data_IF_232151370565
#
_entry.id   IF_232151370565
#
_cell.length_a   1.000
_cell.length_b   1.000
_cell.length_c   1.000
_cell.angle_alpha   90.00
_cell.angle_beta   90.00
_cell.angle_gamma   90.00
#
_symmetry.space_group_name_H-M   'P 1'
#
loop_
_entity.id
_entity.type
_entity.pdbx_description
1 polymer ?
#
# COMPACT_ATOMS: atom_id res chain seq x y z
N UNK A 1 19.07 -17.99 12.00
CA UNK A 1 18.75 -18.77 10.97
C UNK A 1 20.11 -18.78 10.36
N UNK A 2 21.27 -19.43 9.30
CA UNK A 2 21.80 -19.40 8.36
C UNK A 2 21.32 -19.72 6.92
N UNK A 3 20.76 -18.36 6.24
CA UNK A 3 20.53 -18.54 4.82
C UNK A 3 21.80 -17.96 3.54
N UNK A 4 21.83 -18.79 2.99
CA UNK A 4 22.38 -18.20 0.95
C UNK A 4 21.48 -18.61 0.01
N UNK A 5 21.63 -17.21 -0.66
CA UNK A 5 20.93 -17.05 -1.58
C UNK A 5 22.29 -16.93 -2.71
N UNK A 6 22.08 -18.19 -3.64
CA UNK A 6 22.77 -18.09 -4.55
C UNK A 6 22.32 -17.19 -6.14
N UNK A 7 23.17 -16.58 -6.96
CA UNK A 7 23.24 -16.51 -8.68
C UNK A 7 22.01 -15.56 -8.27
N UNK A 8 21.92 -14.39 -7.75
CA UNK A 8 20.50 -13.69 -7.49
C UNK A 8 21.15 -12.08 -8.13
N UNK A 9 19.99 -11.60 -9.14
CA UNK A 9 20.41 -10.48 -9.42
C UNK A 9 20.08 -9.42 -8.56
N UNK A 10 21.02 -8.46 -7.79
CA UNK A 10 20.59 -8.06 -6.51
C UNK A 10 20.44 -6.60 -6.63
N UNK A 11 19.53 -5.93 -6.23
CA UNK A 11 19.59 -4.37 -6.33
C UNK A 11 20.44 -3.55 -5.50
N UNK A 12 20.88 -2.70 -6.18
CA UNK A 12 21.92 -1.60 -6.05
C UNK A 12 21.39 -0.71 -5.62
N UNK A 13 20.85 0.29 -5.52
CA UNK A 13 19.96 1.62 -5.64
C UNK A 13 19.63 1.86 -6.73
N UNK A 14 19.89 1.68 -7.57
CA UNK A 14 19.91 2.04 -8.99
C UNK A 14 19.70 0.89 -10.36
N UNK A 15 20.18 -0.45 -10.10
CA UNK A 15 20.05 -1.43 -11.41
C UNK A 15 20.69 -2.70 -10.12
N UNK A 16 20.86 -3.72 -11.04
CA UNK A 16 21.52 -4.99 -10.71
C UNK A 16 22.73 -5.51 -10.87
N UNK A 17 23.11 -6.04 -10.17
CA UNK A 17 24.63 -7.31 -10.22
C UNK A 17 24.21 -8.37 -9.56
N UNK A 18 24.63 -9.18 -10.30
CA UNK A 18 24.86 -11.11 -10.11
C UNK A 18 25.55 -10.94 -8.51
N UNK A 19 25.03 -11.49 -7.73
CA UNK A 19 25.85 -11.75 -6.59
C UNK A 19 25.00 -12.89 -5.60
N UNK A 20 25.91 -13.79 -4.29
CA UNK A 20 25.53 -14.51 -3.44
C UNK A 20 25.43 -13.55 -2.27
N UNK A 21 24.17 -14.00 -1.26
CA UNK A 21 24.05 -13.26 -0.50
C UNK A 21 23.84 -14.03 0.57
N UNK A 22 25.00 -14.27 2.23
CA UNK A 22 24.44 -14.48 2.83
C UNK A 22 23.39 -13.85 3.70
N UNK A 23 22.90 -14.66 4.47
CA UNK A 23 22.11 -14.05 5.98
C UNK A 23 22.05 -15.40 7.23
N UNK A 24 22.38 -13.90 8.26
CA UNK A 24 22.50 -14.26 9.18
C UNK A 24 22.40 -13.65 10.73
N UNK A 25 21.57 -14.24 11.70
CA UNK A 25 21.03 -13.12 12.51
C UNK A 25 20.43 -11.94 12.51
N UNK A 26 19.48 -12.42 11.46
CA UNK A 26 18.33 -10.98 10.81
C UNK A 26 19.41 -9.98 10.07
N UNK A 27 20.21 -10.23 9.54
CA UNK A 27 20.93 -9.30 8.83
C UNK A 27 21.96 -9.98 7.48
N UNK A 28 21.93 -9.18 6.48
CA UNK A 28 22.67 -8.97 5.04
C UNK A 28 24.42 -9.29 6.40
N UNK A 29 24.89 -10.61 5.78
CA UNK A 29 25.95 -10.86 6.40
C UNK A 29 26.66 -10.41 5.87
N UNK A 30 27.17 -10.95 4.47
CA UNK A 30 27.91 -10.67 3.39
C UNK A 30 27.22 -10.85 1.99
N UNK A 31 27.71 -10.20 0.85
CA UNK A 31 27.48 -10.01 -0.35
C UNK A 31 28.92 -10.52 -1.20
N UNK A 32 28.78 -11.39 -2.04
CA UNK A 32 29.76 -11.49 -3.13
C UNK A 32 29.91 -12.64 -4.17
N UNK A 33 30.85 -12.88 -4.65
CA UNK A 33 30.74 -14.20 -5.46
C UNK A 33 30.99 -15.58 -5.36
N UNK A 34 30.19 -16.70 -5.44
CA UNK A 34 30.87 -17.52 -4.80
C UNK A 34 31.04 -17.64 -3.14
N UNK A 35 29.74 -17.56 -2.17
CA UNK A 35 30.09 -17.84 -0.93
C UNK A 35 30.05 -19.12 -0.68
N UNK A 36 30.96 -19.67 -0.14
CA UNK A 36 30.90 -21.46 0.41
C UNK A 36 29.24 -21.35 1.09
N UNK A 37 28.65 -22.42 0.60
CA UNK A 37 27.56 -23.50 0.86
C UNK A 37 27.46 -24.10 2.26
N UNK A 38 28.79 -24.26 2.58
CA UNK A 38 29.49 -25.21 4.34
C UNK A 38 29.09 -24.43 5.08
N UNK A 39 27.73 -24.85 6.24
CA UNK A 39 27.37 -24.59 7.61
C UNK A 39 26.54 -23.75 7.30
N UNK A 40 25.73 -23.52 6.25
CA UNK A 40 24.37 -22.63 5.99
C UNK A 40 22.95 -23.49 6.31
N UNK A 41 22.34 -23.31 6.76
CA UNK A 41 21.07 -23.77 7.31
C UNK A 41 20.00 -24.23 6.05
N UNK A 42 19.91 -23.60 4.63
CA UNK A 42 19.06 -23.04 4.25
C UNK A 42 19.88 -22.40 2.41
N UNK A 43 19.68 -23.27 1.69
CA UNK A 43 20.07 -22.84 0.36
C UNK A 43 18.77 -22.55 -0.92
N UNK A 44 19.31 -21.17 -0.83
CA UNK A 44 18.11 -20.76 -2.52
C UNK A 44 19.07 -20.45 -3.85
N UNK A 45 19.15 -20.79 -5.14
CA UNK A 45 19.76 -20.83 -5.97
C UNK A 45 19.13 -20.63 -6.59
N UNK A 46 19.25 -18.83 -7.46
CA UNK A 46 18.31 -18.03 -7.86
C UNK A 46 18.92 -18.33 -9.49
N UNK A 47 19.80 -19.21 -9.89
CA UNK A 47 20.05 -19.45 -11.00
C UNK A 47 20.52 -18.29 -11.81
N UNK A 48 20.76 -17.23 -11.68
CA UNK A 48 21.36 -15.60 -12.02
C UNK A 48 20.08 -15.42 -12.59
N UNK A 49 18.40 -15.59 -12.49
CA UNK A 49 17.23 -15.45 -13.46
C UNK A 49 16.76 -14.47 -12.18
N UNK A 50 16.53 -14.44 -10.99
CA UNK A 50 15.53 -14.32 -10.17
C UNK A 50 16.12 -12.52 -9.44
N UNK A 51 15.49 -11.59 -9.35
CA UNK A 51 15.41 -10.48 -9.01
C UNK A 51 15.66 -10.53 -7.29
N UNK A 52 16.60 -10.14 -6.44
CA UNK A 52 16.57 -10.09 -5.29
C UNK A 52 16.36 -8.51 -4.62
N UNK A 53 15.69 -8.26 -4.58
CA UNK A 53 15.32 -7.11 -4.15
C UNK A 53 14.56 -6.72 -2.33
N UNK A 54 15.01 -5.40 -1.94
CA UNK A 54 14.26 -5.29 -0.40
C UNK A 54 12.94 -5.36 -0.48
N UNK A 55 12.44 -5.91 0.51
CA UNK A 55 11.02 -6.27 0.14
C UNK A 55 10.12 -5.43 0.38
N UNK A 56 9.08 -5.70 -0.60
CA UNK A 56 7.92 -4.29 -0.98
C UNK A 56 7.25 -3.99 0.82
N UNK A 57 6.80 -2.70 0.64
CA UNK A 57 6.32 -1.98 1.68
C UNK A 57 5.09 -1.76 1.16
N UNK A 58 3.77 -1.50 1.95
CA UNK A 58 2.65 -1.14 1.27
C UNK A 58 1.92 -0.35 2.55
N UNK A 59 2.29 0.80 2.23
CA UNK A 59 1.72 2.14 3.34
C UNK A 59 0.31 1.89 3.45
N UNK A 60 -0.54 1.43 2.64
CA UNK A 60 -2.23 1.45 3.10
C UNK A 60 -2.55 0.36 2.67
N UNK A 61 -3.21 -1.23 3.93
CA UNK A 61 -3.70 -2.16 3.87
C UNK A 61 -4.64 -1.99 5.33
N UNK A 62 -5.83 -2.81 5.27
CA UNK A 62 -6.50 -2.85 6.08
C UNK A 62 -6.94 -4.90 6.10
N UNK A 63 -6.13 -4.74 7.51
CA UNK A 63 -5.68 -6.35 8.49
C UNK A 63 -7.56 -6.50 8.60
N UNK A 64 -8.39 -5.66 9.35
CA UNK A 64 -9.51 -6.37 9.84
C UNK A 64 -9.74 -6.44 10.65
N UNK A 65 -9.01 -6.25 11.45
CA UNK A 65 -8.43 -7.14 13.24
C UNK A 65 -8.08 -6.13 13.63
N UNK A 66 -8.77 -5.64 15.48
CA UNK A 66 -9.94 -6.71 15.80
C UNK A 66 -11.28 -5.83 14.86
N UNK A 67 -12.67 -6.93 15.34
CA UNK A 67 -13.90 -5.94 15.19
C UNK A 67 -14.56 -6.99 14.19
N UNK A 68 -13.52 -7.24 12.71
CA UNK A 68 -14.15 -7.75 11.46
C UNK A 68 -13.13 -8.68 10.78
N UNK A 69 -13.15 -9.60 11.79
CA UNK A 69 -12.23 -10.86 11.27
C UNK A 69 -12.93 -11.72 10.37
N UNK A 70 -14.11 -11.63 10.60
CA UNK A 70 -14.65 -12.81 9.11
C UNK A 70 -14.53 -11.98 7.47
N UNK A 71 -14.08 -10.95 7.61
CA UNK A 71 -13.50 -9.75 6.27
C UNK A 71 -12.00 -10.47 6.32
N UNK A 72 -11.21 -10.49 7.06
CA UNK A 72 -9.37 -10.39 6.91
C UNK A 72 -9.14 -10.58 8.25
N UNK A 73 -8.05 -11.66 8.35
CA UNK A 73 -7.21 -11.43 9.83
C UNK A 73 -6.01 -10.72 10.11
N UNK A 74 -5.51 -10.56 10.78
CA UNK A 74 -3.91 -10.27 10.62
C UNK A 74 -3.01 -10.95 10.27
N UNK A 75 -3.36 -12.69 10.63
CA UNK A 75 -2.49 -13.76 9.38
C UNK A 75 -2.75 -14.36 8.55
N UNK A 76 -3.67 -13.52 7.99
CA UNK A 76 -4.09 -14.44 6.54
C UNK A 76 -3.60 -13.19 5.45
N UNK A 77 -4.06 -11.57 6.19
CA UNK A 77 -3.72 -10.45 5.42
C UNK A 77 -1.95 -10.33 5.33
N UNK A 78 -1.19 -10.45 6.59
CA UNK A 78 0.15 -10.83 6.60
C UNK A 78 1.18 -11.76 5.75
N UNK A 79 0.26 -13.01 6.03
CA UNK A 79 0.65 -13.76 4.65
C UNK A 79 0.56 -13.56 3.25
N UNK A 80 -0.90 -13.04 3.02
CA UNK A 80 -0.89 -12.49 1.43
C UNK A 80 0.13 -11.42 1.33
N UNK A 81 0.61 -10.33 2.20
CA UNK A 81 1.29 -9.69 1.91
C UNK A 81 3.16 -10.53 1.58
N UNK A 82 3.53 -11.39 2.88
CA UNK A 82 4.48 -12.35 2.47
C UNK A 82 4.28 -13.09 1.41
N UNK A 83 3.48 -13.55 1.05
CA UNK A 83 3.60 -14.71 -0.33
C UNK A 83 3.37 -13.31 -1.48
N UNK A 84 3.09 -12.15 -1.42
CA UNK A 84 2.86 -11.17 -2.65
C UNK A 84 4.65 -10.38 -2.59
N UNK A 85 5.90 -11.10 -1.57
CA UNK A 85 6.88 -10.16 -1.60
C UNK A 85 7.23 -8.85 -0.44
N UNK A 86 5.91 -8.76 0.08
CA UNK A 86 6.20 -7.47 1.46
C UNK A 86 6.80 -8.07 2.63
N UNK A 87 7.35 -7.45 2.85
CA UNK A 87 7.82 -7.38 4.33
C UNK A 87 7.42 -6.39 5.38
N UNK A 88 6.92 -5.41 4.97
CA UNK A 88 6.27 -4.50 6.27
C UNK A 88 4.82 -3.99 5.31
N UNK A 89 3.93 -3.75 6.10
CA UNK A 89 2.39 -3.49 5.58
C UNK A 89 2.17 -2.07 7.06
N UNK A 90 1.67 -1.33 6.65
CA UNK A 90 0.81 -0.05 7.44
C UNK A 90 -0.75 -0.35 7.36
N UNK A 91 -1.24 -0.68 8.64
CA UNK A 91 -2.62 -1.04 8.55
C UNK A 91 -3.25 0.45 9.30
N UNK A 92 -4.74 0.34 8.47
CA UNK A 92 -5.17 1.81 8.95
C UNK A 92 -5.84 1.17 9.96
N UNK A 93 -6.76 2.47 10.38
CA UNK A 93 -7.32 2.46 11.98
C UNK A 93 -8.98 2.11 11.81
N UNK A 94 -9.56 1.27 10.51
CA UNK A 94 -10.75 1.45 10.42
C UNK A 94 -11.04 -0.47 11.17
N UNK A 95 -10.81 -0.18 12.26
CA UNK A 95 -10.85 -1.28 13.24
C UNK A 95 -12.32 -1.10 14.13
N UNK A 96 -12.90 -2.40 15.07
CA UNK A 96 -13.79 -1.69 15.85
C UNK A 96 -13.29 -3.08 17.23
N UNK A 97 -12.43 -1.93 18.60
CA UNK A 97 -12.82 -0.54 18.65
C UNK A 97 -11.84 0.10 17.43
N UNK A 98 -11.74 1.07 17.53
CA UNK A 98 -10.83 1.88 16.54
C UNK A 98 -9.88 1.81 17.73
N UNK A 99 -8.05 2.26 16.95
CA UNK A 99 -6.90 2.80 17.88
C UNK A 99 -6.88 3.77 17.86
N UNK A 100 -8.15 4.40 18.92
CA UNK A 100 -7.84 5.79 19.29
C UNK A 100 -7.68 6.37 20.93
N UNK A 101 -7.29 5.34 21.81
CA UNK A 101 -6.71 5.22 22.75
C UNK A 101 -5.48 4.54 22.93
N UNK A 102 -4.79 4.02 23.84
CA UNK A 102 -3.73 3.23 24.55
C UNK A 102 -4.16 2.03 24.38
N UNK A 103 -5.08 1.88 25.05
CA UNK A 103 -5.59 0.42 25.24
C UNK A 103 -6.27 -0.05 24.24
N UNK A 104 -7.14 0.68 22.99
CA UNK A 104 -7.77 0.03 21.60
C UNK A 104 -6.35 -0.19 21.09
N UNK A 105 -5.55 0.84 20.95
CA UNK A 105 -4.10 0.40 20.12
C UNK A 105 -3.14 -1.31 20.62
N UNK A 106 -3.36 -1.31 22.10
CA UNK A 106 -2.76 -2.49 22.24
C UNK A 106 -3.53 -3.43 22.36
N UNK A 107 -4.89 -3.26 22.01
CA UNK A 107 -5.42 -4.59 21.33
C UNK A 107 -5.38 -5.25 20.22
N UNK A 108 -4.84 -4.28 19.12
CA UNK A 108 -4.38 -4.32 18.24
C UNK A 108 -3.04 -4.66 18.33
N UNK A 109 -2.47 -4.26 19.15
CA UNK A 109 -0.52 -4.82 19.07
C UNK A 109 -0.71 -5.88 18.98
N UNK A 110 -1.50 -6.59 20.03
CA UNK A 110 -1.29 -7.97 20.65
C UNK A 110 -1.84 -8.98 19.74
N UNK A 111 -2.75 -8.44 19.14
CA UNK A 111 -2.83 -9.48 17.50
C UNK A 111 -1.85 -9.25 16.53
N UNK A 112 -1.37 -8.19 16.50
CA UNK A 112 -0.35 -8.00 15.20
C UNK A 112 1.08 -9.03 16.52
N UNK A 113 1.25 -9.06 17.34
CA UNK A 113 2.41 -9.66 18.16
C UNK A 113 2.36 -11.25 18.18
N UNK A 114 0.88 -11.37 18.08
CA UNK A 114 0.83 -13.27 18.09
C UNK A 114 0.61 -13.75 16.78
N UNK A 115 0.31 -12.89 15.65
CA UNK A 115 -0.60 -13.69 14.27
C UNK A 115 0.59 -13.51 13.20
N UNK A 116 1.02 -11.95 13.64
CA UNK A 116 1.77 -11.24 12.09
C UNK A 116 2.82 -11.95 11.47
N UNK A 117 2.49 -12.13 10.42
CA UNK A 117 4.05 -13.03 9.53
C UNK A 117 5.28 -12.17 9.18
N UNK A 118 4.99 -10.71 9.14
CA UNK A 118 6.05 -9.77 8.54
C UNK A 118 5.76 -8.38 9.37
N UNK A 119 6.24 -7.05 9.29
CA UNK A 119 6.31 -6.58 9.95
C UNK A 119 4.82 -5.88 9.77
N UNK A 120 4.46 -5.66 10.60
CA UNK A 120 2.86 -4.75 10.83
C UNK A 120 2.81 -3.12 11.51
N UNK A 121 2.83 -2.07 11.02
CA UNK A 121 2.66 -1.21 11.37
C UNK A 121 1.58 -0.58 11.68
N UNK A 122 0.72 -0.08 12.62
CA UNK A 122 -0.31 0.26 13.02
C UNK A 122 -1.03 1.98 13.05
N UNK A 123 -1.97 2.48 12.01
CA UNK A 123 -2.18 4.05 12.05
C UNK A 123 -3.09 4.06 13.28
N UNK A 124 -2.72 5.39 13.81
CA UNK A 124 -4.40 5.26 15.01
C UNK A 124 -4.78 6.65 14.40
N UNK A 125 -6.04 6.66 15.20
CA UNK A 125 -7.11 7.61 14.43
C UNK A 125 -6.43 8.96 15.06
N UNK A 126 -7.04 10.13 14.10
CA UNK A 126 -6.99 11.46 13.74
C UNK A 126 -8.01 12.14 15.14
N UNK A 127 -9.06 11.35 15.00
CA UNK A 127 -10.53 11.78 16.02
C UNK A 127 -10.87 10.21 17.35
N UNK A 128 -11.30 10.52 17.78
CA UNK A 128 -12.09 9.54 18.65
C UNK A 128 -12.89 9.09 17.70
N UNK A 129 -12.50 7.32 17.84
CA UNK A 129 -13.62 6.67 17.11
C UNK A 129 -13.42 6.71 15.65
N UNK A 130 -12.46 7.28 15.10
CA UNK A 130 -12.35 7.52 13.85
C UNK A 130 -13.35 8.12 12.94
N UNK A 131 -14.00 9.19 13.57
CA UNK A 131 -15.33 10.04 12.71
C UNK A 131 -15.16 11.13 11.84
N UNK A 132 -13.97 11.18 11.65
CA UNK A 132 -13.39 12.93 11.10
C UNK A 132 -13.81 14.06 11.40
N UNK A 133 -14.60 13.51 13.27
CA UNK A 133 -15.23 15.04 13.57
C UNK A 133 -15.30 14.54 15.19
N UNK A 134 -15.33 15.66 15.61
CA UNK A 134 -15.61 15.23 16.86
C UNK A 134 -14.27 16.10 18.02
N UNK A 135 -13.88 15.06 18.95
CA UNK A 135 -12.35 15.53 19.64
C UNK A 135 -11.42 14.43 18.85
N UNK A 136 -10.05 15.28 18.75
CA UNK A 136 -9.20 14.51 18.49
C UNK A 136 -8.53 13.42 19.48
N UNK A 137 -7.91 12.49 18.80
CA UNK A 137 -7.02 11.38 20.17
C UNK A 137 -6.03 12.11 20.72
N UNK A 138 -5.65 11.37 22.00
CA UNK A 138 -4.12 11.71 22.34
C UNK A 138 -2.88 11.66 21.80
N UNK A 139 -2.56 12.03 20.53
CA UNK A 139 -1.49 11.83 19.75
C UNK A 139 -0.04 11.61 20.47
N UNK A 140 0.04 12.52 21.43
CA UNK A 140 1.08 11.88 22.33
C UNK A 140 1.35 10.62 23.06
N UNK A 141 -0.11 10.18 24.15
CA UNK A 141 0.21 8.90 24.08
C UNK A 141 -0.01 7.80 23.07
N UNK A 142 -0.38 7.60 21.99
CA UNK A 142 -0.14 7.31 20.90
C UNK A 142 1.21 7.14 19.99
N UNK A 143 1.54 7.60 19.46
CA UNK A 143 2.78 8.46 19.17
C UNK A 143 4.12 7.73 18.83
N UNK A 144 4.12 6.78 20.09
CA UNK A 144 5.10 5.95 20.46
C UNK A 144 5.08 4.69 19.37
N UNK A 145 3.83 4.00 19.03
CA UNK A 145 3.44 2.83 19.27
C UNK A 145 2.87 3.20 17.51
N UNK A 146 2.69 3.70 16.77
CA UNK A 146 2.20 4.03 15.61
C UNK A 146 2.80 4.81 14.30
N UNK A 147 2.80 4.22 12.71
CA UNK A 147 3.39 4.84 12.44
C UNK A 147 3.53 6.39 11.92
N UNK A 148 1.87 6.33 12.12
CA UNK A 148 1.39 7.99 12.01
C UNK A 148 -0.28 7.69 12.53
N UNK A 149 -1.35 8.79 11.76
CA UNK A 149 -2.79 8.98 12.23
C UNK A 149 -3.17 9.43 10.91
N UNK A 150 -4.36 8.47 10.65
CA UNK A 150 -5.62 8.22 9.98
C UNK A 150 -6.82 8.47 10.22
N UNK A 151 -7.59 8.99 9.63
CA UNK A 151 -9.17 8.62 9.96
C UNK A 151 -9.65 8.10 8.49
N UNK A 152 -8.84 6.97 7.75
CA UNK A 152 -9.39 6.74 6.57
C UNK A 152 -10.83 6.40 6.48
N UNK A 153 -10.79 6.24 5.22
CA UNK A 153 -12.68 5.98 4.83
C UNK A 153 -13.26 7.12 5.70
N UNK A 154 -12.74 7.83 6.22
CA UNK A 154 -14.06 9.12 6.47
C UNK A 154 -13.48 10.79 6.02
N UNK A 155 -12.36 10.79 6.10
CA UNK A 155 -11.46 11.95 6.36
C UNK A 155 -12.04 13.04 7.21
N UNK A 156 -11.51 14.18 7.46
CA UNK A 156 -11.37 15.37 8.56
C UNK A 156 -11.97 16.04 7.40
N UNK A 157 -13.21 16.71 8.29
CA UNK A 157 -14.13 17.72 7.24
C UNK A 157 -13.64 18.91 7.86
N UNK A 158 -13.75 19.30 9.03
CA UNK A 158 -13.51 20.78 9.84
C UNK A 158 -11.96 21.11 9.56
N UNK A 159 -11.99 22.36 8.90
CA UNK A 159 -10.88 22.49 8.64
C UNK A 159 -10.01 23.05 10.28
N UNK A 160 -10.67 23.45 11.10
CA UNK A 160 -9.90 23.99 12.58
C UNK A 160 -9.01 22.59 13.11
N UNK A 161 -10.30 21.45 13.57
CA UNK A 161 -9.91 20.20 13.38
C UNK A 161 -8.17 19.90 12.93
N UNK A 162 -8.54 20.03 11.53
CA UNK A 162 -7.69 19.10 10.88
C UNK A 162 -6.13 19.96 11.17
N UNK A 163 -5.99 21.54 11.46
CA UNK A 163 -5.45 22.07 11.59
C UNK A 163 -4.23 21.39 12.69
N UNK A 164 -5.30 21.77 13.98
CA UNK A 164 -4.78 21.04 14.93
C UNK A 164 -4.35 20.24 15.40
N UNK A 165 -4.46 18.92 14.31
CA UNK A 165 -4.28 17.55 14.69
C UNK A 165 -2.39 17.39 13.50
N UNK A 166 -2.99 18.51 12.75
CA UNK A 166 -1.33 18.96 11.51
C UNK A 166 -0.32 19.21 13.15
N UNK A 167 -0.83 20.42 13.39
CA UNK A 167 0.08 20.72 14.49
C UNK A 167 0.56 20.02 15.41
N UNK A 168 -0.26 19.00 16.24
CA UNK A 168 0.37 18.26 16.90
C UNK A 168 1.25 17.31 16.68
N UNK A 169 0.89 16.53 15.36
CA UNK A 169 1.63 15.40 14.75
C UNK A 169 2.87 16.29 14.27
N UNK A 170 3.02 17.28 13.81
CA UNK A 170 4.47 17.87 13.41
C UNK A 170 5.35 18.10 14.33
N UNK A 171 5.06 18.24 15.81
CA UNK A 171 5.40 18.76 17.03
C UNK A 171 5.86 17.04 17.38
N UNK A 172 5.56 15.73 16.75
CA UNK A 172 5.65 14.68 17.78
C UNK A 172 6.35 14.17 15.97
N UNK A 173 6.84 14.77 15.15
CA UNK A 173 7.46 14.15 14.03
C UNK A 173 7.09 13.24 13.52
N UNK A 174 5.53 12.92 13.75
CA UNK A 174 4.41 11.92 12.70
C UNK A 174 4.02 12.76 11.48
N UNK A 175 3.81 11.55 10.53
CA UNK A 175 2.89 11.90 9.53
C UNK A 175 1.33 11.53 9.83
N UNK A 176 0.48 12.64 9.17
CA UNK A 176 -0.94 12.57 8.62
C UNK A 176 -0.74 11.46 7.56
N UNK A 177 -1.78 10.39 7.28
CA UNK A 177 -1.81 9.80 6.25
C UNK A 177 -3.53 9.92 6.41
N UNK A 178 -3.90 10.70 5.00
CA UNK A 178 -5.21 11.12 4.78
C UNK A 178 -6.04 10.66 3.36
N UNK A 179 -6.94 9.99 3.96
CA UNK A 179 -8.10 9.38 2.86
C UNK A 179 -8.95 10.83 2.24
N UNK A 180 -9.06 11.80 1.65
CA UNK A 180 -9.28 13.09 1.02
C UNK A 180 -10.85 12.65 0.30
N UNK A 181 -11.87 13.10 1.12
CA UNK A 181 -13.15 12.88 0.71
C UNK A 181 -13.87 13.89 1.38
N UNK A 182 -14.27 15.10 0.68
CA UNK A 182 -15.63 16.23 0.76
C UNK A 182 -17.01 15.35 0.62
N UNK A 183 -17.60 15.40 1.79
CA UNK A 183 -19.24 14.25 2.16
C UNK A 183 -19.77 15.24 1.45
N UNK A 184 -20.46 16.72 1.50
CA UNK A 184 -20.77 16.71 0.65
C UNK A 184 -20.94 16.70 -0.41
N UNK A 185 -19.45 16.29 -1.44
CA UNK A 185 -19.80 16.25 -2.68
C UNK A 185 -20.11 15.12 -2.81
N UNK A 186 -20.24 14.39 -2.48
CA UNK A 186 -20.71 12.46 -2.33
C UNK A 186 -21.93 12.05 -3.25
N UNK A 187 -22.70 13.09 -3.10
CA UNK A 187 -24.12 13.13 -3.96
C UNK A 187 -24.55 11.41 -3.67
N UNK A 188 -24.26 10.50 -2.81
CA UNK A 188 -24.83 9.54 -2.25
C UNK A 188 -24.45 8.86 -3.63
N UNK A 189 -22.99 8.55 -4.11
CA UNK A 189 -22.83 8.53 -4.81
C UNK A 189 -22.07 6.71 -4.57
N UNK A 190 -21.51 6.03 -5.42
CA UNK A 190 -20.87 4.96 -5.31
C UNK A 190 -20.20 4.33 -6.56
N UNK A 191 -19.70 5.24 -7.23
CA UNK A 191 -19.22 4.82 -9.15
C UNK A 191 -18.56 6.32 -9.40
N UNK A 192 -17.38 6.45 -10.00
CA UNK A 192 -17.04 7.82 -10.55
C UNK A 192 -18.35 8.34 -11.24
N UNK A 193 -18.74 9.72 -10.86
CA UNK A 193 -19.39 10.35 -11.73
C UNK A 193 -18.90 11.15 -13.58
N UNK A 194 -18.93 9.51 -13.95
CA UNK A 194 -18.06 9.52 -15.13
C UNK A 194 -19.52 9.38 -16.17
N UNK A 195 -18.61 8.67 -17.69
CA UNK A 195 -19.21 8.18 -18.90
C UNK A 195 -20.38 7.13 -18.52
N UNK A 196 -19.81 5.98 -18.08
CA UNK A 196 -20.62 4.41 -17.19
C UNK A 196 -21.39 5.31 -16.14
N UNK A 197 -21.34 5.90 -15.70
CA UNK A 197 -22.29 6.17 -14.45
C UNK A 197 -23.40 6.73 -15.33
N UNK A 198 -23.64 7.60 -16.05
CA UNK A 198 -24.61 8.60 -17.13
C UNK A 198 -24.97 7.65 -17.92
N UNK A 199 -24.59 6.50 -18.53
CA UNK A 199 -24.90 5.98 -19.59
C UNK A 199 -25.94 4.72 -19.05
N UNK A 200 -25.61 4.12 -17.65
CA UNK A 200 -26.37 3.02 -16.84
C UNK A 200 -26.87 3.67 -15.96
N UNK A 201 -27.13 4.97 -15.69
CA UNK A 201 -28.05 5.12 -14.49
C UNK A 201 -27.61 5.15 -13.36
N UNK A 202 -26.54 5.01 -12.83
CA UNK A 202 -25.73 4.90 -11.68
C UNK A 202 -26.02 6.35 -10.98
N UNK A 203 -25.50 7.05 -9.79
CA UNK A 203 -24.67 7.61 -8.72
C UNK A 203 -23.73 7.81 -8.43
N UNK A 204 -22.66 9.03 -8.83
CA UNK A 204 -21.44 9.33 -9.37
C UNK A 204 -21.09 9.94 -7.98
N UNK A 205 -19.41 9.49 -7.65
CA UNK A 205 -18.74 10.26 -6.93
C UNK A 205 -18.02 11.56 -7.39
N UNK A 206 -17.95 13.05 -7.68
CA UNK A 206 -17.18 13.99 -8.14
C UNK A 206 -15.84 13.99 -8.27
N UNK A 207 -15.26 14.35 -8.86
CA UNK A 207 -13.99 14.61 -8.69
C UNK A 207 -13.25 15.02 -7.77
N UNK A 208 -14.27 16.13 -7.50
CA UNK A 208 -14.44 17.69 -6.62
C UNK A 208 -14.04 16.92 -5.51
N UNK A 209 -15.02 16.19 -5.00
CA UNK A 209 -14.82 15.68 -3.71
C UNK A 209 -13.15 14.83 -3.07
N UNK A 210 -12.44 14.64 -3.73
CA UNK A 210 -11.20 14.22 -3.45
C UNK A 210 -10.19 15.20 -3.68
N UNK A 211 -10.09 15.67 -4.62
CA UNK A 211 -9.18 17.25 -5.13
C UNK A 211 -9.55 18.17 -4.06
N UNK A 212 -10.64 18.91 -3.73
CA UNK A 212 -10.95 20.22 -2.86
C UNK A 212 -10.29 19.76 -1.54
N UNK A 213 -10.67 18.51 -0.89
CA UNK A 213 -9.80 18.71 0.37
C UNK A 213 -8.53 18.15 0.73
N UNK A 214 -8.15 17.60 -0.82
CA UNK A 214 -6.35 17.98 -0.80
C UNK A 214 -5.91 19.28 -1.31
N UNK A 215 -6.40 19.92 -1.83
CA UNK A 215 -5.92 21.37 -2.11
C UNK A 215 -6.35 22.04 -0.47
N UNK A 216 -7.43 22.12 0.42
CA UNK A 216 -7.23 22.54 1.66
C UNK A 216 -6.21 21.99 2.31
N UNK A 217 -5.97 21.05 2.66
CA UNK A 217 -4.81 19.93 3.61
C UNK A 217 -3.19 20.37 2.75
N UNK A 218 -3.40 20.44 1.91
CA UNK A 218 -1.79 21.02 1.14
C UNK A 218 -1.49 22.74 1.87
N UNK A 219 -2.66 23.23 1.88
CA UNK A 219 -2.51 24.74 2.37
C UNK A 219 -2.77 24.64 4.07
N UNK A 220 -3.00 23.75 4.73
CA UNK A 220 -2.60 23.62 6.15
C UNK A 220 -1.47 22.87 6.11
N UNK A 221 -0.77 21.86 5.48
CA UNK A 221 0.20 21.54 5.22
C UNK A 221 1.30 22.26 5.34
N UNK A 222 1.35 22.93 4.02
CA UNK A 222 1.91 24.87 4.24
C UNK A 222 2.39 25.08 5.29
N UNK A 223 1.25 25.90 6.13
CA UNK A 223 0.85 26.42 7.31
C UNK A 223 1.66 25.69 8.40
N UNK A 224 1.43 24.56 8.88
CA UNK A 224 1.88 23.99 9.97
C UNK A 224 2.86 23.27 9.68
N UNK A 225 3.99 23.32 8.53
CA UNK A 225 5.07 22.30 8.64
C UNK A 225 4.56 21.08 8.66
N UNK A 226 3.58 20.59 9.07
CA UNK A 226 3.55 18.88 8.83
C UNK A 226 3.67 18.03 8.16
N UNK A 227 4.12 16.78 7.95
CA UNK A 227 4.49 15.76 7.01
C UNK A 227 2.91 15.76 6.90
N UNK A 228 2.56 15.31 5.27
CA UNK A 228 1.14 15.03 5.08
C UNK A 228 1.44 14.10 3.88
N UNK A 229 0.84 13.17 3.75
CA UNK A 229 0.46 11.70 2.88
C UNK A 229 -0.77 11.71 2.59
N UNK A 230 -1.42 11.77 1.10
CA UNK A 230 -2.23 12.26 0.53
C UNK A 230 -2.78 10.50 0.34
N UNK A 231 -3.62 9.63 0.54
CA UNK A 231 -3.59 8.29 0.45
C UNK A 231 -4.34 8.24 -0.68
N UNK A 232 -4.02 7.11 -1.93
CA UNK A 232 -4.66 6.50 -3.01
C UNK A 232 -5.61 7.85 -3.85
N UNK A 233 -4.86 8.55 -4.10
CA UNK A 233 -5.03 9.50 -5.15
C UNK A 233 -5.52 9.03 -6.45
N UNK A 234 -6.62 9.48 -6.88
CA UNK A 234 -7.69 9.02 -8.27
C UNK A 234 -7.59 10.27 -8.78
N UNK A 235 -7.50 11.15 -9.36
CA UNK A 235 -8.18 12.49 -9.89
C UNK A 235 -6.80 13.29 -10.31
N UNK A 236 -7.32 13.31 -12.24
CA UNK A 236 -5.85 14.61 -12.27
C UNK A 236 -5.58 15.46 -11.37
N UNK A 237 -6.53 16.49 -11.13
CA UNK A 237 -6.77 17.78 -10.47
C UNK A 237 -5.96 17.42 -9.05
N UNK A 238 -6.00 16.08 -8.56
CA UNK A 238 -5.42 15.88 -7.36
C UNK A 238 -4.27 15.93 -7.49
N UNK A 239 -3.02 15.15 -9.38
CA UNK A 239 -2.21 15.49 -9.53
C UNK A 239 -1.69 16.38 -9.41
N UNK A 240 -2.34 17.38 -10.41
CA UNK A 240 -2.18 18.93 -10.53
C UNK A 240 -1.74 19.23 -9.36
N UNK A 241 -2.47 19.51 -8.28
CA UNK A 241 -2.75 20.40 -6.53
C UNK A 241 -1.78 19.79 -5.85
N UNK A 242 -0.68 18.30 -6.14
CA UNK A 242 -0.03 17.62 -5.42
C UNK A 242 1.25 18.59 -5.81
N UNK A 243 1.60 18.47 -7.16
CA UNK A 243 2.46 18.93 -7.96
C UNK A 243 3.01 20.31 -7.62
N UNK A 244 1.85 21.57 -7.38
CA UNK A 244 2.19 22.89 -7.32
C UNK A 244 2.27 22.59 -5.70
N UNK A 245 1.86 22.08 -4.68
CA UNK A 245 1.88 22.17 -3.56
C UNK A 245 3.88 21.98 -3.16
N UNK A 246 3.93 20.69 -4.19
CA UNK A 246 5.80 19.94 -3.64
C UNK A 246 6.58 20.73 -4.39
N UNK A 247 6.05 21.85 -5.90
CA UNK A 247 6.93 22.69 -6.60
C UNK A 247 7.06 23.95 -5.20
N UNK A 248 5.99 24.51 -4.23
CA UNK A 248 5.69 25.40 -3.55
C UNK A 248 6.41 25.20 -2.11
N UNK A 249 7.50 24.11 -1.98
CA UNK A 249 8.08 23.16 -1.01
C UNK A 249 7.25 22.78 0.23
N UNK A 250 6.08 22.73 0.42
CA UNK A 250 4.99 22.07 1.00
C UNK A 250 5.85 20.62 1.43
N UNK A 251 5.39 19.89 2.45
CA UNK A 251 6.08 18.85 3.41
C UNK A 251 5.21 17.85 2.46
N UNK A 252 4.65 17.50 1.41
CA UNK A 252 3.31 17.00 1.13
C UNK A 252 4.05 15.82 0.09
N UNK A 253 2.88 14.06 0.55
CA UNK A 253 3.81 13.17 -0.24
C UNK A 253 2.50 12.39 -0.51
N UNK A 254 2.21 11.38 -1.95
CA UNK A 254 1.21 11.31 -2.13
C UNK A 254 1.27 9.50 -2.29
N UNK A 255 0.20 8.63 -2.36
CA UNK A 255 0.29 7.37 -3.06
C UNK A 255 -0.66 7.29 -4.06
N UNK A 256 -0.83 6.14 -5.15
CA UNK A 256 -2.11 5.72 -5.86
C UNK A 256 -1.98 4.13 -6.08
N UNK A 257 -2.87 3.82 -6.31
CA UNK A 257 -3.26 2.31 -6.15
C UNK A 257 -2.90 1.58 -7.43
N UNK A 258 -2.77 0.44 -7.77
CA UNK A 258 -2.14 -0.20 -8.71
C UNK A 258 -3.25 -0.34 -9.91
N UNK A 259 -4.44 -0.52 -9.23
CA UNK A 259 -6.05 -0.48 -9.69
C UNK A 259 -6.29 1.01 -10.69
N UNK A 260 -5.75 1.94 -10.04
CA UNK A 260 -5.93 3.13 -10.85
C UNK A 260 -4.87 3.86 -11.97
N UNK A 261 -3.82 3.13 -11.65
CA UNK A 261 -2.96 3.30 -12.97
C UNK A 261 -3.27 2.15 -14.23
N UNK A 262 -3.78 0.97 -13.85
CA UNK A 262 -4.16 0.37 -15.17
C UNK A 262 -5.45 0.04 -15.52
N UNK A 263 -6.80 1.00 -14.95
CA UNK A 263 -8.43 0.74 -15.62
C UNK A 263 -8.62 2.08 -15.33
N UNK A 264 -10.06 2.48 -15.78
CA UNK A 264 -10.63 3.27 -15.46
C UNK A 264 -12.24 2.90 -15.68
N UNK A 265 -12.90 3.90 -15.52
CA UNK A 265 -14.62 3.73 -15.76
C UNK A 265 -15.13 3.09 -16.56
N UNK A 266 -14.28 3.00 -18.01
CA UNK A 266 -14.43 2.35 -19.35
C UNK A 266 -14.54 0.95 -18.94
N UNK A 267 -13.71 0.50 -17.70
CA UNK A 267 -13.35 -1.31 -17.64
C UNK A 267 -14.28 -1.45 -16.40
N UNK A 268 -15.91 -0.50 -15.84
CA UNK A 268 -16.68 -0.93 -15.05
C UNK A 268 -17.41 -2.14 -15.32
N UNK A 269 -18.01 -3.01 -14.83
CA UNK A 269 -18.86 -4.02 -14.93
C UNK A 269 -19.93 -4.14 -13.50
N UNK A 270 -21.26 -4.61 -13.81
CA UNK A 270 -21.70 -4.78 -12.98
C UNK A 270 -21.56 -5.69 -11.76
N UNK A 271 -20.59 -5.58 -11.33
CA UNK A 271 -20.21 -6.94 -10.45
C UNK A 271 -19.39 -5.38 -9.41
N UNK A 272 -19.30 -6.13 -7.86
CA UNK A 272 -18.83 -5.66 -6.61
C UNK A 272 -17.15 -5.88 -6.85
N UNK A 273 -16.59 -6.30 -7.66
CA UNK A 273 -15.32 -6.31 -7.76
C UNK A 273 -14.38 -4.97 -8.39
N UNK A 274 -15.60 -4.59 -9.03
CA UNK A 274 -15.13 -3.12 -9.55
C UNK A 274 -15.38 -1.84 -8.44
N UNK A 275 -16.00 -2.23 -7.57
CA UNK A 275 -16.70 -1.48 -6.65
C UNK A 275 -15.38 -0.73 -5.46
N UNK A 276 -14.76 0.10 -5.60
CA UNK A 276 -13.73 1.02 -4.32
C UNK A 276 -14.00 2.40 -4.44
N UNK A 277 -13.07 2.74 -3.31
CA UNK A 277 -13.37 4.02 -3.15
C UNK A 277 -12.00 4.95 -2.93
N UNK A 278 -11.27 5.45 -3.35
CA UNK A 278 -11.82 6.17 -4.53
C UNK A 278 -12.46 5.30 -5.99
N UNK A 279 -13.52 5.68 -6.62
CA UNK A 279 -14.20 4.90 -7.52
C UNK A 279 -12.72 4.98 -8.75
N UNK A 280 -12.39 4.44 -9.47
CA UNK A 280 -12.11 4.12 -10.76
C UNK A 280 -12.85 5.20 -11.67
N UNK A 281 -11.52 6.24 -11.74
CA UNK A 281 -12.10 7.68 -12.48
C UNK A 281 -11.56 7.37 -14.24
N UNK A 282 -12.25 8.45 -15.05
CA UNK A 282 -11.80 8.80 -16.12
C UNK A 282 -10.31 7.92 -16.66
N UNK A 283 -10.44 7.79 -18.21
CA UNK A 283 -9.22 7.49 -19.27
C UNK A 283 -8.24 8.80 -18.48
N UNK A 284 -8.58 9.94 -19.00
CA UNK A 284 -7.51 11.10 -18.88
C UNK A 284 -7.30 10.98 -16.80
N UNK A 285 -8.31 10.94 -16.09
CA UNK A 285 -7.41 10.58 -14.49
C UNK A 285 -6.66 9.83 -14.57
N UNK A 286 -6.61 8.65 -15.48
CA UNK A 286 -5.24 7.18 -15.11
C UNK A 286 -4.26 8.06 -15.82
N UNK A 287 -4.03 8.82 -17.01
CA UNK A 287 -3.52 9.32 -18.08
C UNK A 287 -2.19 10.13 -16.91
N UNK A 288 -3.23 11.28 -16.68
CA UNK A 288 -2.20 12.00 -15.22
C UNK A 288 -1.42 11.74 -14.34
N UNK A 289 -2.30 10.39 -13.69
CA UNK A 289 -1.61 9.80 -13.01
C UNK A 289 -0.45 8.73 -13.25
N UNK A 290 -0.22 8.42 -14.46
CA UNK A 290 1.12 7.67 -15.01
C UNK A 290 2.14 8.97 -15.20
N UNK A 291 1.53 10.21 -15.60
CA UNK A 291 2.25 11.18 -15.88
C UNK A 291 3.02 11.69 -14.56
N UNK A 292 2.23 11.78 -13.28
CA UNK A 292 2.59 12.12 -12.21
C UNK A 292 3.57 10.95 -11.45
N UNK A 293 3.02 9.42 -12.05
CA UNK A 293 4.39 8.87 -11.82
C UNK A 293 5.63 9.11 -12.56
N UNK A 294 5.58 8.94 -13.54
CA UNK A 294 7.02 9.28 -14.72
C UNK A 294 7.71 11.15 -13.86
N UNK A 295 6.69 12.10 -13.87
CA UNK A 295 7.33 12.92 -13.10
C UNK A 295 7.96 13.02 -11.68
N UNK A 296 7.55 12.04 -10.63
CA UNK A 296 7.69 12.12 -9.52
C UNK A 296 6.82 12.71 -8.52
N UNK A 297 5.78 13.49 -8.91
CA UNK A 297 4.71 14.17 -8.57
C UNK A 297 4.49 12.93 -7.64
N UNK A 298 3.63 11.39 -7.96
CA UNK A 298 3.47 10.51 -7.26
C UNK A 298 4.53 10.05 -6.62
N UNK A 299 4.62 9.63 -5.53
CA UNK A 299 5.58 8.67 -4.75
C UNK A 299 5.65 7.44 -4.77
N UNK A 300 4.57 6.59 -3.93
CA UNK A 300 4.45 5.47 -4.05
C UNK A 300 3.09 4.96 -4.64
N UNK A 301 3.40 3.41 -4.61
CA UNK A 301 2.28 2.85 -4.82
C UNK A 301 2.12 2.17 -4.02
N UNK A 302 0.21 1.69 -3.50
CA UNK A 302 -0.15 1.40 -2.51
C UNK A 302 -1.20 0.57 -2.85
N UNK A 303 -1.44 -0.78 -2.28
CA UNK A 303 -2.90 -1.23 -2.61
C UNK A 303 -3.73 -1.04 -2.23
N UNK A 304 -3.90 0.19 -1.40
CA UNK A 304 -5.22 -0.10 -0.42
C UNK A 304 -5.91 -1.36 -0.67
N UNK A 305 -5.53 -2.70 0.29
CA UNK A 305 -6.01 -3.75 0.49
C UNK A 305 -7.24 -4.08 1.33
N UNK A 306 -8.18 -3.99 0.56
CA UNK A 306 -9.25 -3.58 1.85
C UNK A 306 -10.14 -4.68 1.03
N UNK A 307 -9.76 -6.22 2.00
CA UNK A 307 -10.74 -7.21 1.95
C UNK A 307 -12.33 -6.83 2.03
N UNK A 308 -13.56 -7.92 1.74
CA UNK A 308 -14.69 -7.73 2.14
C UNK A 308 -15.48 -9.52 1.95
N UNK A 309 -16.19 -9.87 2.64
CA UNK A 309 -16.72 -11.29 2.48
C UNK A 309 -17.51 -11.08 1.11
N UNK A 310 -17.54 -12.51 0.71
CA UNK A 310 -18.37 -12.74 -0.70
C UNK A 310 -19.77 -11.86 -0.48
N UNK A 311 -20.68 -12.16 0.33
CA UNK A 311 -21.84 -11.58 0.69
C UNK A 311 -21.68 -10.23 0.82
N UNK A 312 -21.10 -9.31 0.90
CA UNK A 312 -20.84 -7.85 0.54
C UNK A 312 -20.36 -7.26 -0.12
N UNK A 313 -19.83 -8.29 -1.19
CA UNK A 313 -19.54 -7.73 -2.78
C UNK A 313 -20.43 -8.63 -3.99
N UNK A 314 -21.00 -8.96 -3.39
CA UNK A 314 -22.27 -10.26 -4.75
C UNK A 314 -23.54 -9.50 -4.84
N UNK A 315 -23.25 -7.99 -4.41
CA UNK A 315 -24.77 -6.99 -4.65
C UNK A 315 -24.48 -6.34 -5.97
N UNK A 316 -23.69 -6.28 -6.91
CA UNK A 316 -23.46 -5.23 -7.96
C UNK A 316 -22.71 -4.26 -7.28
N UNK A 317 -22.31 -3.31 -8.42
CA UNK A 317 -22.14 -1.92 -8.26
C UNK A 317 -22.55 -1.33 -6.75
N UNK A 318 -23.99 -1.07 -7.03
CA UNK A 318 -24.88 -0.36 -5.83
C UNK A 318 -25.04 -0.79 -5.01
N UNK A 319 -24.63 -1.98 -4.24
CA UNK A 319 -24.61 -2.82 -3.07
C UNK A 319 -23.76 -2.93 -2.50
N UNK A 320 -22.64 -3.74 -3.41
CA UNK A 320 -22.06 -3.71 -2.69
C UNK A 320 -20.94 -2.90 -2.10
N UNK A 321 -20.08 -3.84 -0.72
CA UNK A 321 -19.24 -2.61 -0.15
C UNK A 321 -17.80 -1.77 -0.78
N UNK A 322 -17.69 -0.72 -0.35
CA UNK A 322 -16.28 -0.38 -1.35
C UNK A 322 -15.21 -1.45 -0.87
N UNK A 323 -14.05 -1.24 -1.53
CA UNK A 323 -12.90 -2.11 -1.87
C UNK A 323 -12.69 -3.38 -2.11
N UNK A 324 -11.55 -3.65 -2.72
CA UNK A 324 -11.11 -4.72 -3.34
C UNK A 324 -9.49 -5.44 -2.32
N UNK A 325 -9.47 -6.66 -2.91
CA UNK A 325 -7.78 -6.62 -2.52
C UNK A 325 -6.83 -6.84 -3.62
N UNK A 326 -5.55 -6.17 -2.86
CA UNK A 326 -4.72 -5.59 -3.90
C UNK A 326 -3.12 -6.11 -4.18
N UNK A 327 -3.04 -7.07 -2.87
CA UNK A 327 -1.59 -7.14 -1.91
C UNK A 327 -0.57 -8.59 -3.60
N UNK A 328 -1.37 -9.95 -3.49
CA UNK A 328 -1.09 -10.81 -4.39
C UNK A 328 -1.28 -10.12 -5.62
N UNK A 329 -1.75 -9.43 -6.16
CA UNK A 329 -1.73 -8.86 -7.85
C UNK A 329 -1.07 -7.21 -7.94
N UNK A 330 -1.08 -6.59 -7.03
CA UNK A 330 0.05 -5.00 -7.09
C UNK A 330 0.90 -5.44 -8.30
N UNK A 331 2.24 -6.24 -7.44
CA UNK A 331 3.53 -6.40 -8.52
C UNK A 331 3.06 -6.66 -10.09
N UNK A 332 2.85 -8.41 -9.98
CA UNK A 332 2.17 -8.65 -11.37
C UNK A 332 1.84 -8.08 -12.39
N UNK A 333 0.67 -7.63 -11.86
CA UNK A 333 -0.54 -6.25 -12.79
C UNK A 333 0.86 -5.61 -13.50
N UNK A 334 1.25 -4.70 -12.57
CA UNK A 334 2.07 -3.62 -12.76
C UNK A 334 2.98 -3.77 -13.45
N UNK A 335 4.06 -4.76 -13.41
CA UNK A 335 5.02 -5.64 -14.13
C UNK A 335 4.76 -5.92 -15.16
N UNK A 336 3.66 -6.17 -15.40
CA UNK A 336 2.83 -7.00 -17.06
C UNK A 336 2.62 -5.67 -17.96
N UNK A 337 1.65 -4.79 -17.25
CA UNK A 337 1.04 -3.64 -17.68
C UNK A 337 2.04 -1.82 -18.06
N UNK A 338 2.99 -2.38 -17.13
CA UNK A 338 3.08 -0.55 -16.99
C UNK A 338 5.14 -1.18 -17.35
N UNK A 339 5.74 -2.48 -16.76
CA UNK A 339 7.12 -2.29 -17.28
C UNK A 339 7.40 -2.82 -18.48
N UNK A 340 6.43 -4.03 -18.74
CA UNK A 340 6.49 -4.68 -19.75
C UNK A 340 6.37 -4.24 -21.10
N UNK A 341 5.24 -3.20 -20.94
CA UNK A 341 4.87 -2.34 -21.97
C UNK A 341 6.03 -0.93 -22.51
N UNK A 342 6.81 -1.22 -21.61
CA UNK A 342 7.70 0.29 -21.59
C UNK A 342 7.41 1.84 -20.62
N UNK A 343 5.69 1.61 -20.15
CA UNK A 343 5.56 2.56 -19.73
C UNK A 343 6.19 3.11 -18.16
N UNK A 344 6.67 2.73 -17.66
CA UNK A 344 7.71 2.13 -16.00
C UNK A 344 8.67 1.44 -16.50
N UNK A 345 10.31 1.65 -15.78
CA UNK A 345 10.94 0.61 -15.87
C UNK A 345 10.73 0.37 -14.68
N UNK A 346 11.42 -1.36 -14.74
CA UNK A 346 11.55 -1.88 -13.26
C UNK A 346 12.21 -1.69 -12.36
N UNK A 347 12.94 -0.51 -12.28
CA UNK A 347 13.48 0.18 -10.94
C UNK A 347 12.85 0.74 -10.30
N UNK A 348 12.33 1.74 -11.24
CA UNK A 348 11.27 2.85 -11.20
C UNK A 348 9.96 2.38 -10.08
N UNK A 349 9.47 1.10 -10.45
CA UNK A 349 8.37 0.18 -9.97
C UNK A 349 9.00 -0.20 -8.61
N UNK A 350 10.40 -0.49 -8.45
CA UNK A 350 10.49 -0.93 -7.38
C UNK A 350 11.23 -0.02 -5.96
N UNK A 351 11.60 1.46 -6.52
CA UNK A 351 11.99 2.26 -5.97
C UNK A 351 10.35 2.75 -5.14
N UNK A 352 9.32 3.21 -6.07
CA UNK A 352 7.82 3.30 -5.71
C UNK A 352 7.33 2.32 -4.51
N UNK A 353 7.69 0.96 -4.62
CA UNK A 353 7.07 -0.46 -4.13
C UNK A 353 8.08 -0.82 -2.67
N UNK A 354 9.21 -0.64 -2.68
CA UNK A 354 9.72 -1.06 -1.58
C UNK A 354 11.40 0.47 -1.16
N UNK A 355 11.32 1.39 -1.73
CA UNK A 355 12.58 2.00 -1.26
C UNK A 355 11.97 3.89 -0.91
N UNK A 356 10.89 4.04 -1.52
CA UNK A 356 10.24 5.13 -1.25
C UNK A 356 9.37 5.48 -0.32
N UNK A 357 8.51 4.32 -0.22
CA UNK A 357 7.65 4.09 1.30
C UNK A 357 8.88 4.09 2.36
N UNK A 358 9.79 3.39 2.53
CA UNK A 358 10.76 3.70 3.71
C UNK A 358 11.10 5.03 3.93
N UNK A 359 11.59 5.83 3.09
CA UNK A 359 11.85 7.28 3.38
C UNK A 359 10.94 7.99 4.02
N UNK A 360 9.70 7.80 3.65
CA UNK A 360 8.66 8.66 3.36
C UNK A 360 7.78 8.35 4.98
N UNK A 361 7.86 6.81 5.31
CA UNK A 361 7.61 6.41 7.06
C UNK A 361 8.64 6.24 8.12
N UNK A 362 9.94 6.77 7.34
CA UNK A 362 11.26 6.58 8.51
C UNK A 362 11.31 5.10 8.74
N UNK A 363 11.34 4.29 8.06
CA UNK A 363 11.24 2.69 8.29
C UNK A 363 12.97 2.39 7.58
N UNK A 364 13.01 1.80 8.37
CA UNK A 364 14.82 0.97 7.86
C UNK A 364 14.88 0.94 6.42
N UNK A 365 16.37 2.00 5.82
CA UNK A 365 16.82 1.35 4.51
C UNK A 365 16.71 0.27 3.73
N UNK A 366 15.78 -0.09 2.78
CA UNK A 366 16.10 -0.99 2.28
C UNK A 366 17.04 -1.85 1.02
N UNK A 367 18.41 -1.63 1.56
CA UNK A 367 19.55 -1.91 0.69
C UNK A 367 20.33 -2.82 1.29
N UNK A 368 20.27 -3.77 -0.04
CA UNK A 368 21.62 -5.05 0.26
C UNK A 368 23.04 -5.06 0.45
N UNK A 369 23.24 -4.45 1.20
CA UNK A 369 25.04 -4.38 2.20
C UNK A 369 24.69 -4.86 2.94
N UNK A 370 26.11 -5.59 3.74
CA UNK A 370 26.62 -6.04 4.59
C UNK A 370 26.16 -5.28 5.62
N UNK A 371 25.45 -5.53 6.77
CA UNK A 371 25.12 -5.08 8.28
C UNK A 371 23.48 -5.19 8.22
N UNK A 372 22.69 -4.72 6.91
CA UNK A 372 21.57 -4.17 6.61
C UNK A 372 20.53 -5.42 7.28
N UNK A 373 19.67 -4.75 7.64
CA UNK A 373 18.13 -6.00 7.83
C UNK A 373 17.81 -6.89 6.64
N UNK A 374 18.04 -8.15 6.94
CA UNK A 374 17.38 -9.13 6.20
C UNK A 374 16.05 -9.51 6.01
N UNK A 375 15.56 -7.87 5.31
CA UNK A 375 13.91 -7.84 4.95
C UNK A 375 14.29 -7.97 3.30
N UNK A 376 14.17 -9.17 2.44
CA UNK A 376 13.95 -9.19 0.93
C UNK A 376 13.06 -10.12 0.57
N UNK A 377 12.89 -10.17 -0.72
CA UNK A 377 11.95 -10.93 -1.44
C UNK A 377 12.61 -10.78 -2.87
N UNK A 378 12.43 -12.30 -3.38
CA UNK A 378 12.51 -13.10 -4.51
C UNK A 378 12.07 -12.71 -5.68
N UNK A 379 11.80 -12.08 -7.02
CA UNK A 379 11.25 -12.06 -7.96
C UNK A 379 11.74 -12.92 -9.15
N UNK A 380 10.76 -13.94 -9.53
CA UNK A 380 10.63 -14.44 -10.70
C UNK A 380 10.02 -13.36 -11.92
N UNK A 381 10.47 -12.84 -12.83
CA UNK A 381 10.20 -12.37 -13.39
C UNK A 381 8.97 -12.53 -14.67
N UNK A 382 9.83 -14.12 -15.32
CA UNK A 382 9.28 -14.65 -16.64
C UNK A 382 8.14 -15.52 -16.18
N UNK A 383 7.90 -15.50 -15.11
CA UNK A 383 7.64 -16.64 -14.58
C UNK A 383 5.23 -15.94 -14.76
N UNK A 384 4.86 -16.85 -16.10
CA UNK A 384 3.52 -15.93 -16.17
C UNK A 384 2.70 -17.13 -16.02
N UNK A 385 1.55 -16.86 -15.05
CA UNK A 385 0.19 -17.21 -14.46
C UNK A 385 -1.21 -16.53 -15.00
N UNK A 386 -2.26 -17.14 -14.34
CA UNK A 386 -3.51 -16.54 -14.23
C UNK A 386 -4.03 -16.09 -13.11
N UNK A 387 -4.09 -14.74 -13.21
CA UNK A 387 -5.04 -14.28 -11.56
C UNK A 387 -6.03 -15.10 -10.92
N UNK A 388 -6.23 -16.09 -10.53
CA UNK A 388 -7.28 -16.81 -9.50
C UNK A 388 -7.47 -16.60 -8.43
N UNK A 389 -8.04 -15.95 -7.96
CA UNK A 389 -8.56 -15.11 -6.59
C UNK A 389 -9.01 -16.48 -5.31
N UNK A 390 -9.59 -17.75 -6.27
CA UNK A 390 -9.42 -18.98 -5.35
C UNK A 390 -7.91 -19.91 -4.62
N UNK A 391 -7.10 -19.17 -4.91
CA UNK A 391 -5.46 -19.09 -4.72
C UNK A 391 -4.79 -18.25 -4.12
N UNK A 392 -6.08 -17.14 -3.58
CA UNK A 392 -5.17 -16.03 -2.71
C UNK A 392 -4.84 -16.71 -1.67
N UNK A 393 -4.19 -16.01 -0.57
CA UNK A 393 -3.64 -16.09 0.67
C UNK A 393 -4.85 -15.63 1.74
N UNK A 394 -5.16 -13.81 1.24
CA UNK A 394 -5.87 -13.22 1.85
C UNK A 394 -7.77 -13.88 1.67
N UNK A 395 -8.12 -13.92 2.82
CA UNK A 395 -9.64 -13.93 2.75
C UNK A 395 -10.54 -13.98 1.89
N UNK A 396 -10.51 -11.87 1.56
CA UNK A 396 -10.95 -11.61 0.41
C UNK A 396 -10.91 -12.14 -0.99
N UNK A 397 -12.03 -11.96 -1.66
CA UNK A 397 -11.64 -12.94 -3.71
C UNK A 397 -12.16 -11.77 -4.23
N UNK A 398 -12.60 -10.13 -3.93
CA UNK A 398 -13.00 -9.08 -4.94
C UNK A 398 -11.76 -8.62 -5.62
N UNK A 399 -11.59 -8.80 -6.72
CA UNK A 399 -10.36 -7.92 -7.40
C UNK A 399 -10.83 -7.70 -8.95
N UNK A 400 -10.65 -6.81 -9.41
CA UNK A 400 -11.30 -7.11 -11.03
C UNK A 400 -10.00 -7.60 -11.72
N UNK A 401 -9.15 -7.70 -11.71
CA UNK A 401 -8.21 -8.30 -11.92
C UNK A 401 -8.39 -10.14 -12.52
N UNK A 402 -9.40 -10.47 -11.89
CA UNK A 402 -9.79 -12.06 -12.20
C UNK A 402 -9.05 -12.70 -13.61
N UNK A 403 -9.47 -13.61 -13.58
CA UNK A 403 -8.15 -14.10 -15.04
C UNK A 403 -7.79 -13.49 -15.83
N UNK A 404 -6.80 -12.06 -15.45
CA UNK A 404 -5.89 -11.78 -16.19
C UNK A 404 -5.01 -12.73 -16.43
N UNK A 405 -4.20 -12.35 -17.30
CA UNK A 405 -2.76 -13.38 -17.87
C UNK A 405 -1.75 -11.74 -17.09
N UNK A 406 -0.94 -12.41 -16.46
CA UNK A 406 0.12 -11.66 -15.72
C UNK A 406 1.19 -12.37 -15.61
N UNK A 407 2.38 -11.65 -15.72
CA UNK A 407 3.65 -11.74 -15.88
C UNK A 407 4.17 -11.37 -14.40
N UNK A 408 5.45 -11.87 -13.75
CA UNK A 408 6.22 -12.05 -12.39
C UNK A 408 5.52 -12.42 -11.56
N UNK A 409 6.05 -13.07 -10.49
CA UNK A 409 5.79 -13.68 -9.47
C UNK A 409 6.94 -13.80 -8.18
N UNK A 410 6.57 -13.51 -6.89
CA UNK A 410 7.84 -13.85 -5.61
C UNK A 410 7.56 -15.12 -5.50
N UNK A 411 8.93 -15.68 -5.27
CA UNK A 411 9.56 -16.71 -4.70
C UNK A 411 9.49 -16.80 -3.69
N UNK A 412 9.88 -16.14 -2.48
CA UNK A 412 10.38 -16.25 -1.82
C UNK A 412 10.81 -14.64 -0.99
N UNK A 413 10.10 -14.83 0.16
CA UNK A 413 10.04 -13.65 1.35
C UNK A 413 11.07 -13.86 2.21
N UNK A 414 11.70 -13.27 2.83
CA UNK A 414 12.89 -13.15 4.11
C UNK A 414 12.46 -11.89 4.66
N UNK A 415 12.19 -12.24 5.89
CA UNK A 415 11.91 -10.74 7.21
C UNK A 415 12.82 -11.30 8.43
N UNK A 416 13.61 -10.29 8.52
CA UNK A 416 14.40 -10.10 9.53
C UNK A 416 15.26 -11.58 9.47
N UNK A 417 15.88 -11.74 8.49
CA UNK A 417 16.71 -13.13 7.65
C UNK A 417 16.55 -14.40 8.16
N UNK A 418 14.36 -14.36 8.45
CA UNK A 418 13.59 -15.89 8.52
C UNK A 418 12.96 -15.60 7.16
N UNK A 419 12.73 -17.03 6.71
CA UNK A 419 11.78 -17.59 5.46
C UNK A 419 10.63 -17.30 5.76
N UNK A 420 9.84 -16.28 5.32
CA UNK A 420 8.43 -16.12 5.87
C UNK A 420 7.15 -16.54 4.79
N UNK A 421 7.93 -16.69 3.48
CA UNK A 421 7.30 -17.44 2.61
C UNK A 421 8.42 -18.41 1.16
N UNK A 422 7.85 -19.05 0.45
CA UNK A 422 8.57 -19.69 -0.17
C UNK A 422 7.68 -20.29 -0.85
N UNK A 423 7.66 -19.94 -2.72
CA UNK A 423 6.81 -20.49 -3.06
C UNK A 423 7.09 -22.44 -3.68
N UNK A 424 6.22 -22.71 -3.57
CA UNK A 424 6.71 -24.50 -4.33
C UNK A 424 7.00 -24.46 -5.54
N UNK A 425 8.31 -25.30 -5.50
CA UNK A 425 8.67 -25.44 -6.51
C UNK A 425 7.68 -26.13 -7.99
#
# INVERSE_FOLDING_TARGET
>A
MTLLIQNARCWNGGGFHTADVLLQGGKIKSLGTSISSDGVNALFDARGQYFLIPGFVDVHVHLREPGFSYKETIATGSGAAAAAGYTTVCAMPNLTPAPDTPAHLAEEQAIIDRDAKIQVLPFASITKGRKGSGELVDFEALSPKVVGFSDDGCGVQDEGLMREAMVRCKALNKVISAHCEVNDLLNGGYIHDGAYCKANGHRGISSASEWKMIERDCRLASDTGCRYHVCHISTKESVEVIREAKKSGVPVTCETGPHYLVLCDEDLQEDGRFKMNPPLRSRSDREALLEGVADGTVDVIATDHAPHSAAEKEKGLSGSAMGIVGLETAFPVLYTKLVRTGVMTFEKLIQMMAVRPREIFDLPVGEIVPGAPADLCLLDTDCNWTVDPDKFVTMGRATPFAGWQVQGKNRLTVWRGEVVYEALR
#
